data_IF_252451693343
#
_entry.id   IF_252451693343
#
_cell.length_a   1.000
_cell.length_b   1.000
_cell.length_c   1.000
_cell.angle_alpha   90.00
_cell.angle_beta   90.00
_cell.angle_gamma   90.00
#
_symmetry.space_group_name_H-M   'P 1'
#
loop_
_entity.id
_entity.type
_entity.pdbx_description
1 polymer ?
#
# COMPACT_ATOMS: atom_id res chain seq x y z
N UNK A 1 15.34 12.11 40.71
CA UNK A 1 15.57 12.10 39.61
C UNK A 1 15.13 10.65 39.40
N UNK A 2 13.83 10.17 39.03
CA UNK A 2 13.60 8.85 38.53
C UNK A 2 14.26 8.55 37.70
N UNK A 3 14.58 7.46 37.87
CA UNK A 3 14.98 6.95 36.22
C UNK A 3 14.32 5.81 35.79
N UNK A 4 13.81 6.15 34.88
CA UNK A 4 12.89 5.49 34.00
C UNK A 4 13.70 4.67 33.59
N UNK A 5 13.72 3.38 32.88
CA UNK A 5 13.96 2.37 32.77
C UNK A 5 13.37 1.99 31.74
N UNK A 6 13.69 2.44 30.20
CA UNK A 6 12.51 1.94 29.40
C UNK A 6 12.52 0.01 28.78
N UNK A 7 13.18 -0.75 29.91
CA UNK A 7 13.51 -1.92 29.51
C UNK A 7 12.56 -2.41 30.10
N UNK A 8 11.67 -2.16 31.40
CA UNK A 8 10.39 -2.23 31.75
C UNK A 8 9.11 -1.83 30.90
N UNK A 9 8.93 -1.58 29.86
CA UNK A 9 7.57 -1.74 29.41
C UNK A 9 6.89 -3.14 29.50
N UNK A 10 6.26 -3.06 30.36
CA UNK A 10 5.37 -4.53 30.02
C UNK A 10 4.62 -4.76 28.88
N UNK A 11 4.89 -5.80 27.70
CA UNK A 11 4.70 -5.87 26.87
C UNK A 11 3.27 -6.35 26.53
N UNK A 12 2.62 -5.73 27.42
CA UNK A 12 0.93 -6.38 27.48
C UNK A 12 0.60 -4.69 27.19
N UNK A 13 1.09 -3.09 27.33
CA UNK A 13 0.48 -2.49 26.92
C UNK A 13 0.27 -2.22 24.90
N UNK A 14 0.80 -2.57 24.62
CA UNK A 14 0.23 -2.25 23.19
C UNK A 14 -1.30 -2.71 22.74
N UNK A 15 -1.41 -1.41 22.34
CA UNK A 15 -3.20 -1.35 22.42
C UNK A 15 -3.60 -2.37 21.69
N UNK A 16 -4.77 -3.05 22.42
CA UNK A 16 -5.76 -4.19 21.50
C UNK A 16 -5.56 -4.15 20.27
N UNK A 17 -6.22 -2.32 19.71
CA UNK A 17 -5.92 -2.36 18.09
C UNK A 17 -4.97 -2.50 17.42
N UNK A 18 -3.49 -2.58 17.88
CA UNK A 18 -2.68 -2.00 17.86
C UNK A 18 -2.03 -3.20 17.70
N UNK A 19 -2.24 -4.71 18.36
CA UNK A 19 -2.27 -6.07 18.42
C UNK A 19 -3.41 -6.52 17.42
N UNK A 20 -4.31 -6.15 17.43
CA UNK A 20 -5.37 -6.77 16.10
C UNK A 20 -4.96 -5.79 14.75
N UNK A 21 -4.06 -4.87 14.95
CA UNK A 21 -3.68 -4.66 13.25
C UNK A 21 -2.75 -4.98 13.34
N UNK A 22 -2.00 -5.47 14.10
CA UNK A 22 -0.49 -6.37 13.52
C UNK A 22 -0.73 -7.93 12.96
N UNK A 23 -1.75 -8.47 14.11
CA UNK A 23 -2.17 -9.53 13.45
C UNK A 23 -2.63 -9.81 12.13
N UNK A 24 -3.91 -8.53 12.14
CA UNK A 24 -4.64 -8.11 10.60
C UNK A 24 -3.11 -7.88 9.93
N UNK A 25 -2.23 -7.33 10.50
CA UNK A 25 -0.60 -7.25 9.22
C UNK A 25 -0.38 -8.64 8.81
N UNK A 26 -0.51 -9.15 9.98
CA UNK A 26 0.56 -10.70 9.27
C UNK A 26 -0.66 -11.87 8.42
N UNK A 27 -1.74 -11.60 8.73
CA UNK A 27 -2.79 -12.35 7.82
C UNK A 27 -3.18 -11.47 6.40
N UNK A 28 -2.92 -10.10 6.06
CA UNK A 28 -3.08 -9.56 4.83
C UNK A 28 -2.20 -10.06 4.00
N UNK A 29 -2.50 -10.34 2.72
CA UNK A 29 -1.42 -10.15 1.68
C UNK A 29 -1.87 -9.74 0.38
N UNK A 30 -1.14 -9.11 -0.37
CA UNK A 30 -1.11 -8.80 -1.73
C UNK A 30 -1.04 -9.91 -3.48
N UNK A 31 -2.16 -10.37 -3.96
CA UNK A 31 -1.76 -11.31 -4.93
C UNK A 31 -1.49 -10.15 -6.74
N UNK A 32 -0.28 -10.03 -6.72
CA UNK A 32 0.02 -9.34 -7.57
C UNK A 32 0.27 -10.04 -9.03
N UNK A 33 0.49 -9.89 -10.23
CA UNK A 33 0.23 -9.93 -11.53
C UNK A 33 1.39 -9.09 -11.75
N UNK A 34 2.46 -9.36 -12.40
CA UNK A 34 3.38 -8.35 -13.70
C UNK A 34 3.32 -8.84 -14.80
N UNK A 35 2.13 -8.06 -15.74
CA UNK A 35 2.04 -8.29 -17.22
C UNK A 35 3.09 -7.55 -18.30
N UNK A 36 3.89 -8.63 -18.75
CA UNK A 36 5.45 -7.59 -19.18
C UNK A 36 4.96 -7.87 -20.58
N UNK A 37 4.64 -6.72 -21.91
CA UNK A 37 5.01 -6.97 -23.08
C UNK A 37 6.27 -6.97 -23.94
N UNK A 38 6.34 -8.31 -24.30
CA UNK A 38 8.11 -8.43 -25.01
C UNK A 38 7.56 -8.51 -26.79
N UNK A 39 6.39 -7.43 -27.13
CA UNK A 39 6.80 -7.59 -28.47
C UNK A 39 7.94 -6.79 -29.42
N UNK A 40 7.69 -6.64 -30.63
CA UNK A 40 9.02 -5.89 -31.62
C UNK A 40 9.32 -4.38 -30.50
N UNK A 41 8.97 -3.94 -30.45
CA UNK A 41 8.78 -2.47 -30.20
C UNK A 41 9.75 -2.34 -28.84
N UNK A 42 8.57 -2.87 -28.10
CA UNK A 42 9.02 -3.25 -26.52
C UNK A 42 10.47 -3.41 -26.43
N UNK A 43 11.20 -3.91 -27.16
CA UNK A 43 12.69 -4.54 -27.27
C UNK A 43 13.59 -3.90 -28.55
N UNK A 44 12.96 -3.36 -29.45
CA UNK A 44 14.07 -2.56 -30.30
C UNK A 44 13.84 -0.78 -29.87
N UNK A 45 13.03 -0.20 -29.51
CA UNK A 45 12.86 1.00 -28.58
C UNK A 45 14.16 1.03 -28.08
N UNK A 46 15.26 1.94 -28.25
CA UNK A 46 16.26 2.38 -27.06
C UNK A 46 15.60 4.07 -26.28
N UNK A 47 15.27 3.99 -25.58
CA UNK A 47 14.65 4.74 -24.63
C UNK A 47 16.42 5.57 -23.82
N UNK A 48 16.29 6.85 -24.99
CA UNK A 48 17.33 7.78 -24.17
C UNK A 48 17.06 8.74 -23.04
N UNK A 49 16.97 8.40 -22.24
CA UNK A 49 16.65 9.17 -20.63
C UNK A 49 17.68 9.99 -20.08
N UNK A 50 17.84 11.50 -20.34
CA UNK A 50 18.92 12.35 -19.82
C UNK A 50 18.51 11.90 -18.27
N UNK A 51 18.86 11.43 -17.55
CA UNK A 51 19.04 11.42 -15.66
C UNK A 51 20.05 12.92 -15.39
N UNK A 52 20.01 13.87 -15.20
CA UNK A 52 20.21 14.70 -14.40
C UNK A 52 19.64 14.84 -13.26
N UNK A 53 20.53 14.87 -11.89
CA UNK A 53 20.60 15.88 -10.92
C UNK A 53 21.46 15.22 -9.53
N UNK A 54 22.03 16.31 -9.48
CA UNK A 54 23.04 15.64 -7.92
C UNK A 54 24.37 14.69 -7.64
N UNK A 55 25.29 14.35 -8.01
CA UNK A 55 26.57 14.35 -7.76
C UNK A 55 27.69 14.47 -8.28
N UNK A 56 28.59 15.48 -7.53
CA UNK A 56 29.49 15.79 -8.02
C UNK A 56 30.45 14.52 -8.04
N UNK A 57 31.29 14.58 -9.44
CA UNK A 57 32.53 13.45 -9.74
C UNK A 57 31.99 12.14 -10.17
N UNK A 58 32.44 11.94 -11.59
CA UNK A 58 32.65 10.17 -11.77
C UNK A 58 31.57 9.67 -13.01
N UNK A 59 31.92 10.07 -14.44
CA UNK A 59 31.63 9.56 -15.41
C UNK A 59 30.47 8.63 -15.47
N UNK A 60 29.50 9.43 -15.88
CA UNK A 60 28.18 9.33 -16.40
C UNK A 60 28.01 8.25 -17.81
N UNK A 61 28.14 6.37 -17.90
CA UNK A 61 28.04 6.02 -18.75
C UNK A 61 26.28 5.64 -19.04
N UNK A 62 25.53 6.68 -20.19
CA UNK A 62 24.41 6.76 -20.54
C UNK A 62 24.54 5.33 -21.30
N UNK A 63 23.63 4.55 -20.33
CA UNK A 63 23.32 3.32 -20.79
C UNK A 63 21.76 3.56 -21.24
N UNK A 64 21.98 3.20 -22.55
CA UNK A 64 20.75 2.94 -23.58
C UNK A 64 19.77 1.60 -23.35
N UNK A 65 18.76 1.89 -22.44
CA UNK A 65 17.98 0.67 -22.51
C UNK A 65 17.02 0.51 -22.85
N UNK A 66 16.24 -0.60 -23.64
CA UNK A 66 14.85 -0.97 -23.94
C UNK A 66 13.66 -0.81 -22.83
N UNK A 67 12.35 -0.13 -23.71
CA UNK A 67 11.77 -0.79 -22.77
C UNK A 67 11.69 -1.71 -22.36
N UNK A 68 11.62 -2.66 -22.33
CA UNK A 68 11.25 -4.24 -21.78
C UNK A 68 12.52 -4.27 -20.66
N UNK A 69 13.95 -3.84 -20.77
CA UNK A 69 14.73 -3.49 -19.93
C UNK A 69 14.19 -2.72 -18.41
N UNK A 70 13.81 -1.24 -19.01
CA UNK A 70 12.99 -0.55 -17.82
C UNK A 70 12.42 -1.50 -17.08
N UNK A 71 11.36 -2.38 -17.99
CA UNK A 71 10.41 -2.84 -17.11
C UNK A 71 10.67 -4.52 -16.54
N UNK A 72 11.59 -4.96 -16.71
CA UNK A 72 12.45 -5.77 -15.70
C UNK A 72 13.29 -5.37 -14.47
N UNK A 73 13.99 -3.83 -15.04
CA UNK A 73 14.44 -3.70 -13.57
C UNK A 73 13.84 -2.84 -12.52
N UNK A 74 12.41 -2.24 -13.07
CA UNK A 74 10.93 -1.90 -12.72
C UNK A 74 10.70 -3.21 -11.52
N UNK A 75 10.47 -4.44 -12.22
CA UNK A 75 10.11 -5.50 -11.38
C UNK A 75 11.13 -6.15 -10.55
N UNK A 76 12.71 -6.29 -11.13
CA UNK A 76 13.28 -6.90 -9.82
C UNK A 76 13.83 -5.35 -8.66
N UNK A 77 12.96 -4.03 -8.74
CA UNK A 77 13.32 -3.04 -7.74
C UNK A 77 11.86 -3.09 -6.56
N UNK A 78 10.67 -3.43 -7.41
CA UNK A 78 9.58 -4.01 -7.05
C UNK A 78 9.79 -5.40 -5.90
N UNK A 79 10.45 -6.40 -6.61
CA UNK A 79 10.74 -7.75 -5.35
C UNK A 79 11.47 -7.29 -4.66
N UNK A 80 12.64 -6.44 -4.46
CA UNK A 80 14.03 -6.54 -3.64
C UNK A 80 13.09 -5.33 -2.29
N UNK A 81 12.20 -4.68 -2.74
CA UNK A 81 11.39 -3.91 -1.32
C UNK A 81 10.51 -4.84 -1.06
N UNK A 82 9.54 -5.60 -2.03
CA UNK A 82 8.46 -5.99 -1.18
C UNK A 82 8.98 -7.47 -0.41
N UNK A 83 10.31 -7.83 -0.39
CA UNK A 83 10.70 -8.96 0.17
C UNK A 83 10.88 -8.83 1.75
N UNK A 84 11.15 -7.32 1.62
CA UNK A 84 11.25 -6.85 3.17
C UNK A 84 10.16 -6.04 3.44
N UNK A 85 9.47 -5.45 3.11
CA UNK A 85 8.15 -4.71 3.19
C UNK A 85 6.80 -5.71 3.63
N UNK A 86 6.79 -6.63 3.06
CA UNK A 86 5.50 -7.57 2.78
C UNK A 86 5.88 -8.57 2.40
N UNK A 87 6.42 -10.16 3.14
CA UNK A 87 7.26 -11.11 2.80
C UNK A 87 5.90 -12.40 2.48
N UNK A 88 4.79 -11.77 2.77
CA UNK A 88 3.61 -13.22 2.58
C UNK A 88 2.83 -12.46 0.90
N UNK A 89 3.29 -11.21 0.49
CA UNK A 89 2.40 -11.04 -0.50
C UNK A 89 2.92 -12.06 -1.89
N UNK A 90 1.82 -12.69 -2.49
CA UNK A 90 2.12 -13.51 -3.80
C UNK A 90 2.50 -12.41 -4.98
N UNK A 91 3.42 -12.78 -5.87
CA UNK A 91 3.93 -12.30 -7.00
C UNK A 91 3.68 -13.04 -8.09
N UNK A 92 2.91 -13.38 -9.28
CA UNK A 92 3.37 -13.87 -11.00
C UNK A 92 3.87 -13.42 -11.73
N UNK A 93 4.70 -13.41 -12.76
CA UNK A 93 5.38 -12.95 -13.84
C UNK A 93 5.02 -13.16 -15.00
N UNK A 94 4.16 -13.16 -16.52
CA UNK A 94 3.97 -13.26 -17.11
C UNK A 94 4.14 -12.21 -18.31
N UNK A 95 4.90 -12.83 -19.32
CA UNK A 95 5.02 -12.06 -20.68
C UNK A 95 3.99 -12.33 -21.22
N UNK A 96 3.55 -11.52 -22.50
CA UNK A 96 2.51 -11.63 -23.66
C UNK A 96 3.29 -10.96 -25.11
N UNK A 97 2.88 -11.55 -26.10
CA UNK A 97 3.77 -11.37 -27.63
C UNK A 97 4.92 -11.98 -27.74
N UNK A 98 5.19 -13.50 -26.91
CA UNK A 98 5.99 -14.19 -26.88
C UNK A 98 6.00 -15.07 -28.23
N UNK A 99 6.52 -15.89 -29.35
CA UNK A 99 6.72 -16.52 -29.85
C UNK A 99 6.09 -17.88 -29.54
N UNK A 100 6.37 -18.15 -28.41
CA UNK A 100 6.45 -19.40 -27.87
C UNK A 100 5.12 -19.40 -26.26
N UNK A 101 4.72 -20.54 -26.47
CA UNK A 101 3.63 -20.97 -25.03
C UNK A 101 4.18 -21.37 -24.17
N UNK A 102 4.46 -20.60 -22.69
CA UNK A 102 4.63 -21.24 -21.68
C UNK A 102 3.70 -21.04 -20.25
N UNK A 103 2.17 -21.84 -20.42
CA UNK A 103 1.43 -21.54 -19.61
C UNK A 103 0.57 -23.22 -19.12
N UNK A 104 -0.37 -22.81 -18.02
CA UNK A 104 -1.23 -24.48 -17.81
C UNK A 104 -1.86 -24.65 -19.12
N UNK A 105 -2.71 -23.68 -19.64
CA UNK A 105 -3.31 -23.56 -20.68
C UNK A 105 -3.48 -23.57 -21.73
N UNK A 106 -2.09 -23.70 -22.29
CA UNK A 106 -1.61 -23.92 -24.19
C UNK A 106 -2.18 -22.72 -24.38
N UNK A 107 -2.03 -21.45 -24.02
CA UNK A 107 -2.72 -20.23 -24.85
C UNK A 107 -1.52 -19.55 -25.51
N UNK A 108 -1.93 -19.53 -26.43
CA UNK A 108 -0.91 -19.06 -27.59
C UNK A 108 -0.08 -17.52 -27.39
N UNK A 109 1.55 -17.51 -27.20
CA UNK A 109 1.52 -16.14 -27.11
C UNK A 109 1.85 -15.73 -25.50
N UNK A 110 1.45 -16.51 -25.14
CA UNK A 110 1.76 -16.30 -22.85
C UNK A 110 2.87 -17.05 -22.69
N UNK A 111 3.59 -16.52 -22.03
CA UNK A 111 4.61 -17.07 -21.41
C UNK A 111 4.87 -16.93 -19.69
N UNK A 112 4.09 -17.61 -18.83
CA UNK A 112 4.46 -17.47 -17.50
C UNK A 112 5.98 -18.07 -17.05
N UNK A 113 6.66 -16.57 -16.77
CA UNK A 113 8.03 -16.89 -16.43
C UNK A 113 8.07 -17.91 -14.99
N UNK A 114 6.69 -17.22 -13.97
CA UNK A 114 6.65 -17.44 -12.68
C UNK A 114 5.35 -17.77 -12.25
N UNK A 115 4.70 -18.92 -11.85
CA UNK A 115 3.11 -18.43 -11.38
C UNK A 115 3.06 -17.81 -9.61
N UNK A 116 2.14 -17.56 -9.41
CA UNK A 116 1.77 -16.26 -7.79
C UNK A 116 2.24 -17.50 -6.82
N UNK A 117 3.46 -17.21 -5.91
CA UNK A 117 4.17 -17.70 -4.87
C UNK A 117 4.75 -16.60 -4.07
N UNK A 118 5.22 -16.75 -3.23
CA UNK A 118 5.30 -16.26 -1.83
C UNK A 118 6.67 -15.79 -2.19
N UNK A 119 7.20 -14.30 -1.74
CA UNK A 119 8.58 -13.80 -1.96
C UNK A 119 9.69 -14.31 -1.17
N UNK A 120 10.25 -15.32 -2.19
CA UNK A 120 11.31 -15.70 -1.37
C UNK A 120 13.03 -14.97 -2.00
N UNK A 121 14.11 -15.13 -1.82
CA UNK A 121 15.18 -14.55 -2.31
C UNK A 121 15.37 -15.97 -3.39
N UNK A 122 15.58 -17.09 -3.26
CA UNK A 122 15.31 -18.03 -4.61
C UNK A 122 13.84 -17.42 -5.40
N UNK A 123 13.01 -17.30 -5.30
CA UNK A 123 11.78 -16.54 -6.54
C UNK A 123 12.89 -15.13 -7.20
N UNK A 124 13.15 -14.74 -6.41
CA UNK A 124 13.84 -13.48 -7.13
C UNK A 124 15.16 -13.81 -8.17
N UNK A 125 15.60 -14.41 -7.37
CA UNK A 125 16.82 -15.04 -8.39
C UNK A 125 16.21 -15.96 -9.43
N UNK A 126 15.50 -16.85 -9.59
CA UNK A 126 14.95 -17.32 -11.03
C UNK A 126 13.95 -16.19 -11.61
N UNK A 127 13.51 -15.54 -11.13
CA UNK A 127 12.78 -14.47 -12.19
C UNK A 127 13.49 -13.54 -12.53
N UNK A 128 14.80 -13.29 -12.21
CA UNK A 128 16.20 -12.71 -12.80
C UNK A 128 16.85 -13.31 -13.94
N UNK A 129 17.15 -14.63 -13.37
CA UNK A 129 17.31 -15.60 -14.38
C UNK A 129 16.71 -15.85 -15.44
N UNK A 130 15.46 -15.73 -15.69
CA UNK A 130 14.49 -16.62 -16.95
C UNK A 130 14.44 -15.20 -17.32
N UNK A 131 14.56 -13.76 -17.01
CA UNK A 131 14.16 -13.01 -17.83
C UNK A 131 15.52 -12.55 -18.56
N UNK A 132 16.76 -12.94 -17.98
CA UNK A 132 17.88 -12.57 -18.61
C UNK A 132 17.77 -13.27 -20.31
N UNK A 133 17.85 -11.78 -21.53
CA UNK A 133 17.49 -12.83 -22.57
C UNK A 133 16.11 -12.84 -22.88
N UNK A 134 15.02 -12.33 -22.48
CA UNK A 134 13.81 -11.89 -22.94
C UNK A 134 13.64 -11.42 -24.19
N UNK A 135 14.17 -10.92 -24.69
CA UNK A 135 14.59 -10.06 -25.97
C UNK A 135 14.36 -11.40 -26.94
N UNK A 136 15.00 -12.89 -26.74
CA UNK A 136 14.70 -13.75 -27.13
C UNK A 136 13.50 -14.47 -27.37
N UNK A 137 12.39 -14.20 -26.70
CA UNK A 137 11.18 -14.78 -26.19
C UNK A 137 10.17 -14.21 -27.20
N UNK A 138 10.62 -12.87 -28.03
CA UNK A 138 9.50 -11.94 -28.63
C UNK A 138 9.08 -12.77 -29.74
N UNK A 139 7.77 -12.80 -30.30
CA UNK A 139 7.22 -12.67 -31.34
C UNK A 139 7.47 -11.94 -32.27
N UNK A 140 8.47 -12.52 -33.73
CA UNK A 140 8.68 -11.16 -34.81
C UNK A 140 7.63 -11.34 -35.78
N UNK A 141 6.35 -12.07 -35.68
CA UNK A 141 4.85 -12.16 -36.17
C UNK A 141 3.75 -11.59 -36.30
N UNK A 142 2.93 -11.42 -37.24
CA UNK A 142 2.15 -10.40 -37.65
C UNK A 142 1.33 -9.68 -37.01
N UNK A 143 0.74 -8.61 -37.59
CA UNK A 143 -0.69 -7.65 -36.63
C UNK A 143 -1.64 -8.29 -36.13
N UNK A 144 -2.19 -9.38 -36.60
CA UNK A 144 -3.37 -10.32 -36.56
C UNK A 144 -3.27 -10.52 -35.18
N UNK A 145 -1.97 -10.79 -33.93
CA UNK A 145 -2.36 -11.55 -33.10
C UNK A 145 -1.46 -10.49 -31.54
N UNK A 146 -1.41 -9.12 -31.85
CA UNK A 146 -1.34 -8.15 -31.03
C UNK A 146 -2.47 -8.20 -30.13
N UNK A 147 -3.80 -7.74 -30.69
CA UNK A 147 -4.76 -7.85 -29.15
C UNK A 147 -5.20 -9.00 -28.77
N UNK A 148 -5.05 -10.11 -29.45
CA UNK A 148 -5.23 -11.49 -28.55
C UNK A 148 -4.37 -12.42 -27.68
N UNK A 149 -2.62 -11.80 -28.08
CA UNK A 149 -2.33 -11.67 -26.94
C UNK A 149 -2.29 -10.90 -25.59
N UNK A 150 -3.10 -10.35 -25.47
CA UNK A 150 -3.43 -9.19 -24.16
C UNK A 150 -4.82 -9.98 -23.81
N UNK A 151 -5.52 -10.05 -24.80
CA UNK A 151 -6.65 -10.96 -24.41
C UNK A 151 -6.49 -12.08 -23.52
N UNK A 152 -5.81 -12.78 -24.38
CA UNK A 152 -5.12 -14.48 -23.64
C UNK A 152 -4.51 -14.02 -22.27
N UNK A 153 -3.52 -13.35 -21.90
CA UNK A 153 -2.79 -12.84 -21.13
C UNK A 153 -3.38 -12.18 -19.91
N UNK A 154 -4.55 -11.51 -19.77
CA UNK A 154 -5.48 -11.06 -18.95
C UNK A 154 -6.26 -12.00 -18.55
N UNK A 155 -6.22 -13.35 -19.08
CA UNK A 155 -6.81 -14.64 -19.09
C UNK A 155 -6.65 -15.18 -17.98
N UNK A 156 -5.41 -15.41 -18.59
CA UNK A 156 -4.08 -16.06 -17.68
C UNK A 156 -3.97 -15.62 -16.65
N UNK A 157 -4.07 -13.82 -16.11
CA UNK A 157 -3.72 -13.48 -14.68
C UNK A 157 -5.31 -13.62 -14.07
N UNK A 158 -6.32 -13.53 -14.95
CA UNK A 158 -7.65 -13.59 -13.91
C UNK A 158 -7.60 -15.33 -13.48
N UNK A 159 -7.04 -16.45 -13.92
CA UNK A 159 -7.27 -17.73 -13.39
C UNK A 159 -6.35 -17.98 -12.72
N UNK A 160 -4.84 -17.32 -12.13
CA UNK A 160 -4.01 -17.02 -11.32
C UNK A 160 -4.68 -16.53 -9.98
N UNK A 161 -5.01 -15.53 -10.35
CA UNK A 161 -6.42 -14.53 -9.10
C UNK A 161 -7.44 -15.31 -8.75
N UNK A 162 -8.10 -16.12 -9.34
CA UNK A 162 -9.65 -16.65 -9.22
C UNK A 162 -9.21 -17.38 -7.56
N UNK A 163 -7.72 -18.32 -7.60
CA UNK A 163 -7.72 -18.85 -6.25
C UNK A 163 -7.82 -18.22 -5.24
N UNK A 164 -7.97 -16.95 -5.21
CA UNK A 164 -7.66 -15.88 -4.11
C UNK A 164 -8.77 -15.19 -4.09
N UNK A 165 -9.98 -15.41 -5.20
CA UNK A 165 -10.87 -14.88 -4.99
C UNK A 165 -12.19 -15.27 -3.26
N UNK A 166 -11.98 -16.01 -2.85
CA UNK A 166 -12.65 -16.63 -1.66
C UNK A 166 -12.15 -15.82 -0.42
N UNK A 167 -10.54 -15.34 -0.30
CA UNK A 167 -10.10 -14.92 0.89
C UNK A 167 -10.15 -13.38 0.79
N UNK A 168 -10.91 -13.09 2.17
CA UNK A 168 -11.49 -11.66 2.12
C UNK A 168 -10.20 -10.94 2.53
N UNK A 169 -9.27 -11.26 2.93
CA UNK A 169 -7.91 -10.27 3.03
C UNK A 169 -7.33 -10.22 2.03
N UNK A 170 -7.11 -10.91 0.85
CA UNK A 170 -5.86 -10.67 -0.03
C UNK A 170 -6.68 -9.37 -0.89
N UNK A 171 -5.66 -8.76 -1.45
CA UNK A 171 -6.10 -7.27 -2.75
C UNK A 171 -5.59 -8.23 -3.94
N UNK A 172 -5.98 -8.01 -4.56
CA UNK A 172 -5.65 -8.72 -6.31
C UNK A 172 -5.21 -7.39 -7.13
N UNK A 173 -3.94 -7.19 -7.55
CA UNK A 173 -3.26 -6.23 -8.43
C UNK A 173 -3.10 -7.33 -10.01
N UNK A 174 -2.76 -6.16 -10.61
CA UNK A 174 -1.93 -6.85 -12.15
C UNK A 174 -1.63 -5.08 -12.43
N UNK A 175 -0.51 -4.85 -12.82
CA UNK A 175 0.57 -4.59 -13.44
C UNK A 175 0.67 -4.73 -14.80
N UNK A 176 0.50 -3.61 -16.02
CA UNK A 176 0.55 -3.54 -17.38
C UNK A 176 1.85 -2.91 -17.80
N UNK A 177 2.77 -3.56 -18.22
CA UNK A 177 3.41 -2.79 -19.19
C UNK A 177 3.91 -3.33 -20.33
N UNK A 178 3.48 -1.75 -21.29
CA UNK A 178 3.60 -1.75 -22.59
C UNK A 178 3.71 -0.23 -23.40
N UNK A 179 4.17 -0.60 -24.84
CA UNK A 179 4.31 0.50 -25.35
C UNK A 179 3.27 1.14 -26.01
N UNK A 180 2.38 -0.25 -26.47
CA UNK A 180 0.98 -0.20 -27.21
C UNK A 180 0.22 0.45 -27.15
N UNK A 181 -0.30 1.71 -27.38
CA UNK A 181 -1.53 2.18 -27.11
C UNK A 181 -2.56 2.06 -27.61
N UNK A 182 -2.54 0.91 -29.03
CA UNK A 182 -3.97 0.31 -29.49
C UNK A 182 -3.83 -1.02 -29.95
N UNK A 183 -3.58 -2.00 -28.92
CA UNK A 183 -3.36 -3.40 -28.79
C UNK A 183 -4.33 -3.77 -29.91
N UNK A 184 -5.44 -3.52 -30.30
CA UNK A 184 -6.14 -3.89 -30.85
C UNK A 184 -6.60 -3.64 -32.62
N UNK A 185 -5.71 -2.36 -32.82
CA UNK A 185 -5.22 -1.85 -34.11
C UNK A 185 -7.10 -1.84 -35.05
N UNK A 186 -7.70 -0.77 -34.16
CA UNK A 186 -8.95 -0.88 -34.78
C UNK A 186 -10.04 -1.37 -34.44
N UNK A 187 -9.90 -2.88 -34.29
CA UNK A 187 -10.17 -3.76 -34.49
C UNK A 187 -11.77 -3.90 -33.43
N UNK A 188 -13.57 -3.48 -33.62
CA UNK A 188 -14.19 -3.55 -32.90
C UNK A 188 -14.08 -4.65 -31.90
N UNK A 189 -14.42 -6.02 -32.99
CA UNK A 189 -14.80 -7.29 -32.33
C UNK A 189 -13.84 -7.42 -31.39
N UNK A 190 -12.58 -7.54 -31.54
CA UNK A 190 -11.31 -7.55 -30.33
C UNK A 190 -11.61 -6.91 -29.23
N UNK A 191 -11.66 -5.47 -29.56
CA UNK A 191 -11.67 -4.42 -28.44
C UNK A 191 -12.95 -4.89 -27.88
N UNK A 192 -14.22 -5.73 -28.47
CA UNK A 192 -15.55 -6.19 -27.45
C UNK A 192 -14.73 -7.26 -26.42
N UNK A 193 -14.54 -8.36 -26.81
CA UNK A 193 -13.72 -9.42 -26.86
C UNK A 193 -12.39 -9.12 -25.62
N UNK A 194 -11.69 -8.32 -25.58
CA UNK A 194 -10.87 -7.78 -24.44
C UNK A 194 -11.47 -7.00 -23.10
N UNK A 195 -12.58 -5.88 -23.31
CA UNK A 195 -13.34 -5.73 -22.69
C UNK A 195 -14.11 -6.62 -22.30
N UNK A 196 -14.73 -7.48 -22.71
CA UNK A 196 -15.14 -8.69 -21.69
C UNK A 196 -14.81 -9.94 -21.27
N UNK A 197 -13.49 -9.43 -21.29
CA UNK A 197 -12.55 -10.22 -19.95
C UNK A 197 -12.48 -9.51 -18.84
N UNK A 198 -12.24 -7.94 -18.80
CA UNK A 198 -12.39 -7.19 -17.77
C UNK A 198 -13.38 -7.56 -16.73
N UNK A 199 -14.55 -7.48 -17.01
CA UNK A 199 -16.07 -7.77 -16.07
C UNK A 199 -15.34 -9.27 -15.46
N UNK A 200 -14.47 -10.22 -15.90
CA UNK A 200 -13.99 -11.23 -14.79
C UNK A 200 -13.24 -10.39 -14.08
N UNK A 201 -12.21 -9.68 -14.59
CA UNK A 201 -11.15 -9.47 -13.20
C UNK A 201 -11.78 -8.09 -12.71
N UNK A 202 -13.21 -7.75 -12.67
CA UNK A 202 -13.69 -6.94 -11.87
C UNK A 202 -14.48 -7.03 -10.75
N UNK A 203 -15.19 -8.37 -11.60
CA UNK A 203 -16.11 -9.47 -10.61
C UNK A 203 -14.91 -9.81 -9.65
N UNK A 204 -14.02 -9.84 -9.65
CA UNK A 204 -12.76 -10.32 -8.97
C UNK A 204 -12.09 -9.30 -8.50
N UNK A 205 -12.51 -8.51 -8.14
CA UNK A 205 -12.31 -7.08 -7.40
C UNK A 205 -10.63 -6.65 -7.96
N UNK A 206 -10.13 -6.94 -8.62
CA UNK A 206 -8.90 -6.36 -9.55
C UNK A 206 -8.51 -5.33 -9.81
N UNK A 207 -7.48 -5.01 -8.82
CA UNK A 207 -7.16 -3.39 -9.16
C UNK A 207 -5.95 -3.92 -10.58
N UNK A 208 -6.56 -2.92 -11.59
CA UNK A 208 -5.74 -3.10 -12.84
C UNK A 208 -4.97 -1.53 -13.11
N UNK A 209 -3.68 -1.57 -13.25
CA UNK A 209 -2.87 -0.72 -13.12
C UNK A 209 -1.80 -0.49 -14.40
N UNK A 210 -1.68 0.37 -15.50
CA UNK A 210 -0.95 0.42 -16.79
C UNK A 210 -0.17 0.83 -16.32
N UNK A 211 1.33 0.95 -16.68
CA UNK A 211 2.76 1.58 -17.40
C UNK A 211 2.57 1.92 -18.82
N UNK A 212 2.40 2.53 -19.05
CA UNK A 212 2.66 3.14 -20.21
C UNK A 212 4.40 3.61 -20.78
N UNK A 213 4.99 2.37 -21.43
CA UNK A 213 6.11 2.28 -21.42
C UNK A 213 6.99 2.98 -22.94
N UNK A 214 8.10 4.06 -22.57
CA UNK A 214 7.78 4.78 -24.39
C UNK A 214 7.32 6.42 -24.59
N UNK A 215 8.85 6.91 -24.69
CA UNK A 215 8.65 8.06 -25.79
C UNK A 215 9.64 8.24 -26.13
N UNK A 216 10.28 7.40 -27.63
CA UNK A 216 10.99 7.02 -28.06
C UNK A 216 11.32 8.11 -29.69
N UNK A 217 10.33 8.27 -29.68
CA UNK A 217 10.11 9.44 -30.88
C UNK A 217 9.33 10.28 -31.07
N UNK A 218 8.93 10.85 -29.91
CA UNK A 218 8.51 12.34 -30.09
C UNK A 218 6.38 12.24 -29.85
N UNK A 219 6.09 11.01 -29.83
CA UNK A 219 4.78 10.84 -30.33
C UNK A 219 4.33 10.08 -28.42
N UNK A 220 2.91 10.88 -28.38
CA UNK A 220 2.45 10.94 -26.76
C UNK A 220 1.63 9.66 -27.24
N UNK A 221 1.83 8.40 -25.96
CA UNK A 221 0.85 7.31 -25.39
C UNK A 221 -0.77 8.08 -25.79
N UNK A 222 -1.43 7.21 -26.95
CA UNK A 222 -2.50 7.66 -26.94
C UNK A 222 -3.72 6.76 -25.52
N UNK A 223 -4.51 6.97 -25.51
CA UNK A 223 -5.21 7.03 -23.83
C UNK A 223 -6.58 6.37 -24.31
N UNK A 224 -7.06 6.32 -25.75
CA UNK A 224 -8.78 6.17 -26.78
C UNK A 224 -8.52 4.66 -25.71
N UNK A 225 -8.09 3.62 -26.44
CA UNK A 225 -8.22 2.21 -25.82
C UNK A 225 -7.85 2.04 -24.53
N UNK A 226 -6.97 3.34 -23.77
CA UNK A 226 -6.56 2.06 -22.06
C UNK A 226 -7.31 3.02 -21.52
N UNK A 227 -7.63 4.11 -21.96
CA UNK A 227 -8.89 5.38 -20.69
C UNK A 227 -10.41 4.38 -20.84
N UNK A 228 -11.00 3.70 -21.78
CA UNK A 228 -11.83 2.45 -21.88
C UNK A 228 -11.35 1.41 -21.14
N UNK A 229 -10.56 1.00 -21.15
CA UNK A 229 -10.28 -0.02 -20.47
C UNK A 229 -9.84 0.39 -18.81
N UNK A 230 -9.59 1.53 -18.65
CA UNK A 230 -9.02 1.99 -17.18
C UNK A 230 -10.83 2.22 -16.33
N UNK A 231 -11.83 3.09 -17.31
CA UNK A 231 -12.90 3.16 -17.29
C UNK A 231 -13.74 2.19 -16.45
N UNK A 232 -13.52 0.78 -17.49
CA UNK A 232 -14.56 -0.10 -16.84
C UNK A 232 -14.22 -0.95 -15.74
N UNK A 233 -12.47 -0.22 -15.31
CA UNK A 233 -12.25 -1.12 -14.07
C UNK A 233 -12.99 0.02 -12.78
N UNK A 234 -12.62 1.57 -13.11
CA UNK A 234 -12.92 1.85 -11.95
C UNK A 234 -14.66 2.47 -11.80
N UNK A 235 -14.48 2.32 -10.47
CA UNK A 235 -16.15 2.49 -9.78
C UNK A 235 -16.45 3.70 -9.67
N UNK A 236 -15.40 4.58 -9.48
CA UNK A 236 -15.29 6.42 -9.47
C UNK A 236 -14.55 7.14 -10.78
N UNK A 237 -15.41 8.29 -10.86
CA UNK A 237 -14.41 9.35 -11.58
C UNK A 237 -13.27 9.54 -10.84
N UNK A 238 -12.74 9.66 -9.67
CA UNK A 238 -11.93 10.36 -8.86
C UNK A 238 -10.65 8.61 -9.08
N UNK A 239 -11.21 7.64 -9.21
CA UNK A 239 -10.03 5.96 -9.48
C UNK A 239 -9.71 6.45 -10.46
N UNK A 240 -10.89 7.13 -11.79
CA UNK A 240 -10.45 6.96 -12.75
C UNK A 240 -9.16 8.33 -13.29
N UNK A 241 -9.08 9.19 -12.70
CA UNK A 241 -8.34 10.78 -12.71
C UNK A 241 -7.44 10.23 -12.00
N UNK A 242 -7.22 9.81 -11.09
CA UNK A 242 -6.01 8.59 -10.28
C UNK A 242 -5.35 7.86 -11.11
N UNK A 243 -6.04 6.83 -11.62
CA UNK A 243 -5.15 5.79 -12.90
C UNK A 243 -4.57 6.68 -13.93
N UNK A 244 -5.76 7.43 -14.71
CA UNK A 244 -4.93 8.45 -15.86
C UNK A 244 -3.57 9.49 -15.53
N UNK A 245 -4.06 10.12 -14.28
CA UNK A 245 -2.77 10.98 -13.90
C UNK A 245 -1.89 9.99 -13.84
N UNK A 246 -1.88 8.98 -12.63
CA UNK A 246 -0.62 7.91 -12.95
C UNK A 246 -0.20 7.21 -14.00
N UNK A 247 -0.83 6.93 -14.90
CA UNK A 247 -0.14 6.46 -16.31
C UNK A 247 0.49 7.58 -16.79
N UNK A 248 0.62 8.88 -16.81
CA UNK A 248 1.69 9.97 -17.35
C UNK A 248 2.82 10.19 -16.07
N UNK A 249 3.20 9.59 -15.37
CA UNK A 249 4.42 9.61 -14.15
C UNK A 249 5.70 9.17 -14.45
N UNK A 250 6.46 9.62 -14.28
CA UNK A 250 7.61 8.71 -14.40
C UNK A 250 7.45 7.24 -14.22
N UNK A 251 7.88 6.21 -14.60
CA UNK A 251 7.45 4.92 -14.45
C UNK A 251 8.30 4.72 -13.08
N UNK A 252 9.49 4.95 -12.16
CA UNK A 252 9.80 4.32 -11.09
C UNK A 252 9.08 5.21 -9.64
N UNK A 253 8.62 6.16 -10.19
CA UNK A 253 7.56 7.04 -8.79
C UNK A 253 6.34 6.54 -8.86
N UNK A 254 5.58 5.66 -9.72
CA UNK A 254 4.40 5.43 -10.16
C UNK A 254 4.69 3.54 -9.26
N UNK A 255 5.58 2.99 -9.58
CA UNK A 255 5.03 1.77 -8.34
C UNK A 255 5.59 2.38 -7.21
N UNK A 256 6.56 3.33 -6.96
CA UNK A 256 6.63 3.66 -5.76
C UNK A 256 5.22 3.69 -4.60
N UNK A 257 4.97 4.55 -5.46
CA UNK A 257 3.41 5.84 -5.25
C UNK A 257 2.00 4.61 -5.11
N UNK A 258 2.14 3.92 -5.38
CA UNK A 258 0.92 2.28 -5.56
C UNK A 258 1.22 1.13 -5.03
N UNK A 259 2.55 0.93 -4.54
CA UNK A 259 3.18 -0.59 -4.01
C UNK A 259 2.23 -0.45 -2.86
N UNK A 260 2.06 0.20 -1.57
CA UNK A 260 1.40 0.39 -0.45
C UNK A 260 0.34 0.78 -0.66
N UNK A 261 -0.56 -0.55 -0.20
CA UNK A 261 -2.15 0.54 0.06
C UNK A 261 -2.08 1.58 1.19
N UNK A 262 -2.98 2.67 0.57
CA UNK A 262 -3.59 3.11 1.70
C UNK A 262 -4.14 2.57 3.14
N UNK A 263 -3.46 2.71 4.15
CA UNK A 263 -4.24 2.21 4.95
C UNK A 263 -4.43 3.14 6.28
N UNK A 264 -5.63 3.16 6.82
CA UNK A 264 -5.99 3.78 7.64
C UNK A 264 -5.70 3.54 9.24
N UNK A 265 -5.26 4.30 9.81
CA UNK A 265 -4.52 3.63 11.24
C UNK A 265 -6.01 3.79 12.21
N UNK A 266 -6.92 4.97 12.14
CA UNK A 266 -7.57 5.19 12.67
C UNK A 266 -8.91 5.93 11.93
N UNK A 267 -10.08 5.32 12.41
CA UNK A 267 -11.44 5.99 11.68
C UNK A 267 -11.92 6.99 12.90
N UNK A 268 -11.86 8.01 12.93
CA UNK A 268 -12.61 9.06 13.87
C UNK A 268 -12.98 10.67 13.46
N UNK A 269 -13.08 11.53 13.87
CA UNK A 269 -13.88 12.40 13.85
C UNK A 269 -13.35 13.91 13.84
N UNK A 270 -13.38 14.84 13.43
CA UNK A 270 -13.18 16.28 13.59
C UNK A 270 -15.02 16.78 14.31
N UNK A 271 -14.72 17.14 15.62
CA UNK A 271 -15.99 18.07 16.43
C UNK A 271 -15.56 19.69 16.43
N UNK A 272 -16.63 20.56 15.81
CA UNK A 272 -16.73 21.59 15.94
C UNK A 272 -18.18 21.82 16.58
N UNK A 273 -18.03 22.35 17.89
CA UNK A 273 -18.54 22.51 19.08
C UNK A 273 -19.33 21.40 19.13
N UNK A 274 -21.13 21.46 19.64
CA UNK A 274 -21.78 20.14 20.14
C UNK A 274 -22.25 19.65 18.81
N UNK A 275 -22.74 20.21 17.90
CA UNK A 275 -23.82 19.68 16.86
C UNK A 275 -23.03 19.28 15.33
N UNK A 276 -21.79 19.78 14.84
CA UNK A 276 -21.20 19.39 13.56
C UNK A 276 -20.03 18.82 13.60
N UNK A 277 -19.62 17.41 13.38
CA UNK A 277 -18.80 16.53 13.58
C UNK A 277 -18.35 15.93 11.98
N UNK A 278 -17.46 16.32 11.56
CA UNK A 278 -16.51 15.66 10.16
C UNK A 278 -16.26 14.61 10.75
N UNK A 279 -16.24 13.35 9.79
CA UNK A 279 -16.18 12.32 9.87
C UNK A 279 -14.50 12.06 8.94
N UNK A 280 -13.36 11.44 9.70
CA UNK A 280 -12.24 11.52 8.83
C UNK A 280 -11.52 10.38 9.46
N UNK A 281 -10.65 9.98 8.03
CA UNK A 281 -9.75 8.96 8.56
C UNK A 281 -8.21 9.00 9.16
N UNK A 282 -7.68 9.07 9.51
CA UNK A 282 -6.37 9.05 10.20
C UNK A 282 -5.72 8.42 9.72
N UNK A 283 -4.40 8.85 8.99
CA UNK A 283 -2.99 8.10 7.87
C UNK A 283 -1.79 8.67 8.45
N UNK A 284 -0.72 7.69 8.60
CA UNK A 284 0.23 7.71 9.36
C UNK A 284 1.07 7.47 7.97
N UNK A 285 1.21 8.78 7.35
CA UNK A 285 2.72 9.32 6.45
C UNK A 285 3.82 8.78 6.54
N UNK A 286 4.04 8.98 7.65
CA UNK A 286 5.65 8.37 8.51
C UNK A 286 6.03 7.46 9.19
N UNK A 287 6.34 6.02 9.32
CA UNK A 287 6.52 5.13 10.26
C UNK A 287 8.42 4.87 10.74
N UNK A 288 8.61 5.01 11.97
CA UNK A 288 10.25 4.22 11.88
C UNK A 288 10.21 3.29 11.46
N UNK A 289 10.65 2.58 10.45
CA UNK A 289 10.90 1.28 10.18
C UNK A 289 12.02 0.50 11.69
N UNK A 290 11.63 -0.46 12.22
CA UNK A 290 12.34 -1.43 13.06
C UNK A 290 12.54 -2.25 12.27
N UNK A 291 13.64 -3.38 12.60
CA UNK A 291 14.10 -4.61 12.02
C UNK A 291 13.24 -5.66 13.16
N UNK A 292 12.39 -6.43 12.40
CA UNK A 292 11.81 -7.18 12.79
C UNK A 292 12.94 -8.37 13.22
N UNK A 293 12.16 -8.91 14.76
CA UNK A 293 12.98 -10.05 15.27
C UNK A 293 12.17 -11.18 15.15
N UNK A 294 11.86 -12.15 15.06
CA UNK A 294 11.50 -13.25 14.79
C UNK A 294 12.25 -14.50 15.85
N UNK A 295 11.05 -15.18 16.92
CA UNK A 295 11.58 -16.18 17.91
C UNK A 295 11.50 -17.40 16.72
N UNK A 296 12.46 -18.24 16.41
CA UNK A 296 12.46 -19.50 15.94
C UNK A 296 12.99 -21.05 16.53
N UNK A 297 12.32 -22.19 16.58
CA UNK A 297 13.02 -23.19 17.04
C UNK A 297 14.39 -23.65 16.26
N UNK A 298 15.31 -23.87 16.92
CA UNK A 298 16.74 -24.27 16.59
C UNK A 298 16.79 -25.69 15.76
N UNK A 299 16.03 -26.39 16.40
CA UNK A 299 16.12 -28.02 15.47
C UNK A 299 15.15 -27.54 14.26
N UNK A 300 14.18 -27.00 14.08
CA UNK A 300 12.94 -27.02 13.15
C UNK A 300 13.52 -25.85 12.15
N UNK A 301 13.66 -24.62 12.51
CA UNK A 301 13.70 -23.17 12.10
C UNK A 301 11.97 -23.00 12.06
N UNK A 302 11.35 -23.12 12.72
CA UNK A 302 10.05 -22.97 12.31
C UNK A 302 9.33 -21.92 13.40
N UNK A 303 8.56 -20.73 12.78
CA UNK A 303 8.56 -19.77 13.83
C UNK A 303 7.89 -20.23 14.95
N UNK A 304 8.12 -20.07 16.42
CA UNK A 304 7.56 -20.12 17.57
C UNK A 304 6.25 -18.76 17.85
N UNK A 305 5.43 -18.83 18.84
CA UNK A 305 4.31 -18.47 19.24
C UNK A 305 4.88 -17.90 20.65
N UNK A 306 4.49 -17.14 20.93
CA UNK A 306 5.21 -16.84 22.80
C UNK A 306 3.71 -16.80 23.45
N UNK A 307 3.72 -17.05 24.25
CA UNK A 307 2.46 -16.35 25.43
C UNK A 307 3.21 -16.40 26.37
N UNK A 308 2.11 -15.54 27.62
CA UNK A 308 2.87 -14.93 28.50
C UNK A 308 1.85 -15.21 29.57
N UNK A 309 1.83 -16.06 30.92
CA UNK A 309 1.39 -16.01 32.34
C UNK A 309 1.87 -15.20 33.40
N UNK A 310 1.13 -15.05 34.25
CA UNK A 310 1.50 -14.96 35.42
C UNK A 310 1.30 -16.19 36.15
N UNK A 311 2.26 -16.34 37.29
CA UNK A 311 2.54 -17.82 37.69
C UNK A 311 2.88 -17.62 39.36
N UNK A 312 1.66 -17.79 40.38
CA UNK A 312 1.65 -17.74 41.94
C UNK A 312 3.29 -18.64 42.17
N UNK A 313 3.79 -18.16 43.58
CA UNK A 313 4.31 -19.01 44.19
C UNK A 313 4.82 -20.46 44.15
N UNK A 314 2.67 -20.73 44.15
CA UNK A 314 2.99 -22.40 44.43
C UNK A 314 2.74 -23.23 42.99
N UNK A 315 3.49 -22.08 41.79
CA UNK A 315 3.25 -22.80 40.55
C UNK A 315 2.32 -23.06 39.84
N UNK A 316 0.77 -22.45 40.13
CA UNK A 316 -0.10 -22.49 39.48
C UNK A 316 -0.44 -20.79 38.63
N UNK A 317 -0.95 -21.06 37.72
CA UNK A 317 -1.20 -20.13 36.57
C UNK A 317 -2.54 -18.85 37.44
N UNK A 318 -2.02 -17.98 37.28
CA UNK A 318 -2.78 -17.33 37.94
C UNK A 318 -4.23 -16.54 37.13
N UNK A 319 -5.50 -16.77 37.77
CA UNK A 319 -6.18 -16.27 36.69
C UNK A 319 -6.52 -14.96 36.25
N UNK A 320 -7.45 -14.45 35.37
CA UNK A 320 -7.46 -12.83 34.90
C UNK A 320 -7.96 -12.22 36.04
N UNK A 321 -8.44 -12.38 36.84
CA UNK A 321 -9.56 -11.97 38.37
C UNK A 321 -8.36 -11.75 39.69
N UNK A 322 -7.38 -12.46 39.45
CA UNK A 322 -6.24 -12.46 40.70
C UNK A 322 -4.76 -12.06 40.24
N UNK A 323 -5.15 -11.65 38.72
CA UNK A 323 -3.69 -10.60 38.73
C UNK A 323 -3.35 -9.78 39.61
N UNK A 324 -1.29 -9.70 39.86
CA UNK A 324 -1.10 -8.72 40.49
C UNK A 324 -1.99 -7.31 40.22
N UNK A 325 -1.95 -6.60 41.39
CA UNK A 325 -2.52 -5.35 40.55
C UNK A 325 -1.09 -4.36 40.79
N UNK A 326 -1.42 -2.86 39.99
CA UNK A 326 -0.29 -1.97 39.67
C UNK A 326 -0.50 -1.31 40.99
N UNK A 327 0.85 -1.09 41.39
CA UNK A 327 1.22 0.09 42.71
C UNK A 327 2.63 0.32 42.76
N UNK A 328 2.72 1.34 43.73
CA UNK A 328 3.66 2.22 43.65
C UNK A 328 4.24 2.89 45.39
N UNK A 329 5.37 2.69 45.65
CA UNK A 329 5.43 2.81 47.45
C UNK A 329 5.51 4.60 47.15
N UNK A 330 4.68 5.36 47.85
CA UNK A 330 5.01 7.02 47.93
C UNK A 330 5.45 7.37 49.39
N UNK A 331 6.48 7.87 49.47
CA UNK A 331 6.82 8.36 50.85
C UNK A 331 6.95 7.34 51.38
N UNK A 332 6.71 6.06 51.35
CA UNK A 332 6.72 4.96 52.01
C UNK A 332 5.88 4.54 52.63
N UNK A 333 4.48 4.66 51.79
CA UNK A 333 3.30 4.11 51.91
C UNK A 333 3.41 3.74 50.56
N UNK A 334 2.46 2.05 50.73
CA UNK A 334 2.16 1.26 49.19
C UNK A 334 0.73 1.75 48.96
N UNK A 335 0.94 2.25 47.61
CA UNK A 335 -0.38 2.51 46.85
C UNK A 335 -0.67 1.87 45.69
N UNK A 336 -2.05 0.80 45.44
CA UNK A 336 -2.50 0.53 44.80
C UNK A 336 -3.52 0.56 43.98
N UNK A 337 -3.57 0.53 42.64
CA UNK A 337 -4.89 0.56 42.01
C UNK A 337 -5.18 -0.46 41.37
N UNK A 338 -6.51 -0.86 41.48
CA UNK A 338 -7.55 -1.55 40.84
C UNK A 338 -7.19 -1.47 39.41
N UNK A 339 -7.57 -2.24 38.26
CA UNK A 339 -7.14 -2.30 37.15
C UNK A 339 -8.36 -1.09 36.28
N UNK A 340 -9.57 -0.94 36.78
CA UNK A 340 -10.63 -0.08 36.90
C UNK A 340 -10.50 1.19 37.31
N UNK A 341 -9.42 1.49 38.56
CA UNK A 341 -8.97 2.46 39.02
C UNK A 341 -7.91 3.23 37.79
N UNK A 342 -6.94 2.11 37.31
CA UNK A 342 -6.03 2.55 36.48
C UNK A 342 -6.74 3.44 35.26
N UNK A 343 -7.95 2.35 34.69
CA UNK A 343 -8.29 2.88 33.53
C UNK A 343 -9.26 3.98 34.19
N UNK A 344 -10.02 4.63 34.78
CA UNK A 344 -10.43 5.55 35.50
C UNK A 344 -9.10 7.03 35.58
N UNK A 345 -8.04 6.40 35.92
CA UNK A 345 -7.00 7.89 35.93
C UNK A 345 -6.12 7.60 35.16
N UNK A 346 -6.32 6.78 33.57
CA UNK A 346 -5.99 7.15 32.51
C UNK A 346 -7.41 7.75 31.40
N UNK A 347 -8.35 7.82 31.94
CA UNK A 347 -9.12 8.16 30.80
C UNK A 347 -9.69 10.07 31.35
N UNK A 348 -8.88 10.92 30.34
CA UNK A 348 -9.16 12.16 30.45
C UNK A 348 -10.25 12.75 30.74
N UNK A 349 -11.53 12.10 30.22
CA UNK A 349 -12.78 12.40 29.91
C UNK A 349 -13.01 13.34 29.32
N UNK A 350 -12.09 13.59 28.21
CA UNK A 350 -12.27 14.48 27.04
C UNK A 350 -12.78 13.59 26.30
N UNK A 351 -13.61 14.17 25.03
CA UNK A 351 -14.44 13.48 23.46
C UNK A 351 -13.28 12.87 23.18
N UNK A 352 -13.42 11.48 22.55
CA UNK A 352 -12.68 10.88 21.64
C UNK A 352 -12.88 11.81 20.08
N UNK A 353 -11.40 11.82 19.63
CA UNK A 353 -11.20 12.24 18.07
C UNK A 353 -10.76 13.48 17.98
N UNK A 354 -10.82 14.89 17.29
CA UNK A 354 -10.13 15.79 17.16
C UNK A 354 -11.54 16.99 18.07
N UNK A 355 -10.92 17.50 18.72
CA UNK A 355 -12.15 18.04 19.40
C UNK A 355 -11.51 19.97 19.18
N UNK A 356 -12.04 20.56 17.77
CA UNK A 356 -11.42 21.96 18.03
C UNK A 356 -11.80 23.33 19.14
N UNK A 357 -10.70 23.76 19.35
CA UNK A 357 -10.62 24.50 20.60
C UNK A 357 -10.71 25.69 20.25
N UNK A 358 -10.11 26.39 19.01
CA UNK A 358 -10.52 27.49 18.32
C UNK A 358 -9.33 27.29 17.06
N UNK A 359 -8.86 29.01 16.73
CA UNK A 359 -8.29 28.85 15.31
C UNK A 359 -7.22 29.86 15.66
N UNK A 360 -5.85 28.95 15.01
CA UNK A 360 -4.86 30.10 15.40
C UNK A 360 -4.38 30.63 13.75
N UNK A 361 -3.76 31.63 13.41
CA UNK A 361 -2.43 32.32 12.34
C UNK A 361 -1.63 30.93 12.17
N UNK A 362 -1.82 30.63 10.95
CA UNK A 362 -0.33 29.59 10.30
C UNK A 362 1.19 30.25 10.84
N UNK A 363 1.23 31.63 10.76
CA UNK A 363 2.38 32.13 11.31
C UNK A 363 2.62 31.91 13.15
N UNK A 364 1.95 31.99 13.76
CA UNK A 364 2.01 30.70 15.32
C UNK A 364 2.83 29.85 15.43
N UNK A 365 2.47 29.12 14.62
CA UNK A 365 3.36 27.36 14.38
C UNK A 365 4.53 27.82 14.15
N UNK A 366 5.60 27.04 14.85
CA UNK A 366 7.02 27.48 15.14
C UNK A 366 7.29 26.06 14.66
N UNK A 367 7.85 25.79 13.58
CA UNK A 367 8.59 24.09 12.71
C UNK A 367 9.50 23.57 13.94
N UNK A 368 10.13 24.15 15.13
CA UNK A 368 11.22 23.72 16.17
C UNK A 368 10.45 23.12 17.60
N UNK A 369 9.18 23.04 17.65
CA UNK A 369 7.83 22.86 17.98
C UNK A 369 6.91 21.59 17.73
N UNK A 370 7.57 20.53 16.41
CA UNK A 370 6.91 19.36 16.27
C UNK A 370 7.80 18.54 17.11
N UNK A 371 7.02 17.33 17.65
CA UNK A 371 6.80 16.61 19.11
C UNK A 371 7.39 14.82 18.31
N UNK A 372 6.21 15.26 17.17
CA UNK A 372 6.09 13.86 16.29
C UNK A 372 5.94 13.95 14.98
N UNK A 373 6.29 13.08 14.47
CA UNK A 373 5.67 12.89 12.63
C UNK A 373 4.11 13.28 12.65
N UNK A 374 4.50 14.10 11.68
CA UNK A 374 2.38 14.53 10.88
C UNK A 374 1.50 13.44 10.20
N UNK A 375 0.71 13.54 10.90
CA UNK A 375 -0.20 12.78 9.92
C UNK A 375 -1.22 13.39 9.28
N UNK A 376 -1.54 12.78 8.48
CA UNK A 376 -2.63 12.87 7.00
C UNK A 376 -3.84 12.51 7.68
N UNK A 377 -5.30 13.55 7.64
CA UNK A 377 -6.32 13.35 7.75
C UNK A 377 -6.95 13.33 6.61
N UNK A 378 -7.83 12.91 6.08
CA UNK A 378 -8.77 12.25 5.27
C UNK A 378 -10.50 12.23 5.15
N UNK A 379 -11.47 12.85 4.56
CA UNK A 379 -13.03 12.48 5.09
C UNK A 379 -12.88 11.36 4.95
N UNK A 380 -13.68 10.84 6.08
CA UNK A 380 -14.25 9.38 5.44
C UNK A 380 -15.88 9.19 4.29
N UNK A 381 -14.87 8.10 3.44
CA UNK A 381 -16.10 8.25 2.56
C UNK A 381 -16.93 6.88 2.96
N UNK A 382 -18.48 7.68 3.65
CA UNK A 382 -19.18 7.08 4.48
C UNK A 382 -20.35 6.47 3.26
N UNK A 383 -20.70 5.42 2.50
CA UNK A 383 -21.32 4.79 1.99
C UNK A 383 -22.26 6.00 0.84
N UNK A 384 -21.33 6.32 0.08
CA UNK A 384 -21.98 7.72 -0.64
C UNK A 384 -22.62 9.34 -0.54
N UNK A 385 -22.25 9.76 0.37
CA UNK A 385 -22.99 10.91 1.43
C UNK A 385 -21.59 11.73 1.01
N UNK A 386 -22.73 12.46 0.07
CA UNK A 386 -21.23 14.07 -0.68
C UNK A 386 -21.47 14.86 0.31
N UNK A 387 -22.24 15.11 1.43
CA UNK A 387 -22.37 15.74 2.82
C UNK A 387 -20.98 16.38 3.85
N UNK A 388 -20.60 14.79 4.09
CA UNK A 388 -19.08 14.58 4.98
C UNK A 388 -18.02 15.86 3.87
N UNK A 389 -18.23 15.26 3.02
CA UNK A 389 -16.97 15.98 1.98
C UNK A 389 -17.28 16.83 1.94
N UNK A 390 -18.59 17.26 1.24
CA UNK A 390 -18.01 19.16 1.25
C UNK A 390 -18.30 19.72 2.35
N UNK A 391 -18.66 19.82 3.58
CA UNK A 391 -17.96 19.90 5.05
C UNK A 391 -16.40 19.89 5.03
N UNK A 392 -15.90 19.18 4.94
CA UNK A 392 -15.02 18.84 5.04
C UNK A 392 -13.77 19.85 4.27
N UNK A 393 -14.12 19.68 3.10
CA UNK A 393 -13.67 20.66 2.12
C UNK A 393 -14.21 22.40 2.51
N UNK A 394 -15.49 22.33 2.95
CA UNK A 394 -15.68 23.82 3.23
C UNK A 394 -14.74 24.79 4.35
N UNK A 395 -14.60 23.35 5.17
CA UNK A 395 -13.71 23.98 6.40
C UNK A 395 -12.02 24.04 6.28
N UNK A 396 -11.81 23.00 5.53
CA UNK A 396 -10.67 23.33 4.68
C UNK A 396 -9.95 24.24 3.44
N UNK A 397 -11.12 24.91 2.81
CA UNK A 397 -10.77 25.80 2.04
C UNK A 397 -10.90 27.25 3.12
N UNK A 398 -12.03 27.16 3.73
CA UNK A 398 -11.89 28.50 4.74
C UNK A 398 -10.35 28.62 5.55
N UNK A 399 -10.20 27.64 6.11
CA UNK A 399 -8.68 27.70 6.84
C UNK A 399 -7.73 28.14 5.84
N UNK A 400 -7.66 28.23 4.46
CA UNK A 400 -6.55 28.00 3.95
C UNK A 400 -6.84 29.63 3.34
N UNK A 401 -8.02 29.90 3.35
CA UNK A 401 -8.28 31.76 2.71
C UNK A 401 -8.16 32.31 3.72
N UNK A 402 -8.23 32.40 4.77
CA UNK A 402 -7.96 33.09 6.42
C UNK A 402 -6.22 32.65 6.62
N UNK A 403 -5.77 31.55 6.11
CA UNK A 403 -4.38 31.27 7.08
C UNK A 403 -4.07 30.88 7.86
N UNK A 404 -4.65 29.97 8.39
CA UNK A 404 -5.48 29.89 9.77
C UNK A 404 -5.45 28.20 9.82
N UNK A 405 -4.56 27.83 11.03
CA UNK A 405 -4.77 26.44 11.99
C UNK A 405 -5.86 26.23 12.98
N UNK A 406 -6.30 24.80 13.12
CA UNK A 406 -7.21 24.40 13.73
C UNK A 406 -6.47 23.67 14.58
N UNK A 407 -7.03 24.47 16.17
CA UNK A 407 -6.36 24.08 17.45
C UNK A 407 -6.72 23.06 17.94
N UNK A 408 -6.78 21.47 17.89
CA UNK A 408 -7.47 20.97 18.94
C UNK A 408 -7.08 19.90 19.73
N UNK A 409 -7.82 19.41 20.73
CA UNK A 409 -7.68 18.71 21.63
C UNK A 409 -7.61 16.91 21.28
N UNK A 410 -6.77 15.93 20.91
CA UNK A 410 -6.77 14.74 20.17
C UNK A 410 -6.85 13.73 21.05
N UNK A 411 -7.57 12.64 21.00
CA UNK A 411 -7.32 11.76 22.15
C UNK A 411 -7.95 10.02 21.22
N UNK A 412 -6.96 9.36 20.52
CA UNK A 412 -7.50 8.33 19.81
C UNK A 412 -8.19 7.18 20.67
N UNK A 413 -8.20 6.92 21.61
CA UNK A 413 -9.04 5.92 22.76
C UNK A 413 -8.85 6.01 23.81
N UNK A 414 -9.96 5.66 24.67
CA UNK A 414 -10.04 5.35 26.27
C UNK A 414 -9.35 4.85 26.72
N UNK A 415 -8.44 6.04 27.80
CA UNK A 415 -7.32 4.84 28.47
C UNK A 415 -6.37 4.85 27.66
N UNK A 416 -5.64 5.75 26.71
CA UNK A 416 -4.47 6.00 26.10
C UNK A 416 -3.71 6.24 27.12
N UNK A 417 -2.12 5.33 27.09
CA UNK A 417 -1.38 5.78 28.02
C UNK A 417 -0.62 7.23 27.17
N UNK A 418 -0.98 8.27 26.00
CA UNK A 418 -0.17 8.83 25.40
C UNK A 418 -1.08 10.16 26.36
N UNK A 419 -2.47 10.13 26.59
CA UNK A 419 -2.94 10.54 27.00
C UNK A 419 -4.09 11.43 26.01
N UNK A 420 -4.66 12.90 26.37
CA UNK A 420 -5.40 14.19 25.33
C UNK A 420 -4.44 14.73 25.01
N UNK A 421 -3.70 14.83 24.04
CA UNK A 421 -2.66 15.51 22.89
C UNK A 421 -3.34 16.81 22.38
N UNK A 422 -2.50 18.35 22.63
CA UNK A 422 -3.17 19.62 21.65
C UNK A 422 -2.40 19.05 20.68
N UNK A 423 -3.27 19.11 19.41
CA UNK A 423 -2.79 19.10 17.71
C UNK A 423 -2.96 20.68 17.15
N UNK A 424 -2.55 20.41 16.49
CA UNK A 424 -3.15 21.25 15.25
C UNK A 424 -3.12 21.06 13.73
N UNK A 425 -4.53 21.58 13.15
CA UNK A 425 -4.87 20.53 12.06
C UNK A 425 -4.51 21.77 11.13
N UNK A 426 -3.47 22.06 9.97
CA UNK A 426 -3.11 22.43 9.01
C UNK A 426 -3.91 21.61 7.45
N UNK A 427 -4.39 23.26 6.96
CA UNK A 427 -4.79 22.75 5.77
C UNK A 427 -3.89 22.78 4.23
#
# INVERSE_FOLDING_TARGET
MFFYDPSVVDGTDEDDAARALRDAEETSCCATCFLIDVRKNMVSQKNTKLHDTSSTSSTTKTTTRTPVQSAVECLDTFLKNRIISSPNDKVSVVLYGTKDFKNDFGLDHVHVVKGLENLTAKYIREVGEKLRGVEHMTYDGSENHRGLSLKLALWTCSHMLKEYSKKTHVEKRIFIFTDDDDPCGGDPNLSKQVLGRLADLKELQVDLQLYPLGDPAGREFSRDFWGEVLGEMCETEESFLEAMQLSQADNFEMIRRKLNRKRRWLKTQIKIGPNLKIGVDYYVTLARQLKAQRSVCAQTNCLLESSTAYVAESGEVLPKDERPLKGWTVRGKDVHATPLEYEHIRDPEVPLGFNVLGFKPESALNPAQQVKPAAFLYPTAVGGCSSNHRVFLAFHEKMLVLGQVAMCSFSSSRGSSVGTELVYLVA
#
